data_IF_996381260377
#
_entry.id   IF_996381260377
#
_cell.length_a   1.000
_cell.length_b   1.000
_cell.length_c   1.000
_cell.angle_alpha   90.00
_cell.angle_beta   90.00
_cell.angle_gamma   90.00
#
_symmetry.space_group_name_H-M   'P 1'
#
loop_
_entity.id
_entity.type
_entity.pdbx_description
1 polymer ?
#
# COMPACT_ATOMS: atom_id res chain seq x y z
N UNK A 1 17.77 -0.72 -19.43
CA UNK A 1 15.64 -1.10 -19.15
C UNK A 1 15.42 -2.15 -17.85
N UNK A 2 15.17 -1.67 -17.03
CA UNK A 2 15.06 -2.92 -15.61
C UNK A 2 13.49 -2.93 -15.65
N UNK A 3 12.88 -3.57 -16.44
CA UNK A 3 11.68 -4.12 -16.72
C UNK A 3 11.56 -4.98 -15.68
N UNK A 4 11.57 -5.01 -14.56
CA UNK A 4 10.78 -6.79 -13.65
C UNK A 4 9.49 -6.50 -13.92
N UNK A 5 8.45 -7.51 -14.37
CA UNK A 5 7.23 -7.11 -14.22
C UNK A 5 7.14 -8.45 -13.77
N UNK A 6 7.36 -8.32 -11.95
CA UNK A 6 6.99 -9.26 -10.94
C UNK A 6 5.43 -8.67 -9.84
N UNK A 7 5.09 -9.10 -9.99
CA UNK A 7 4.04 -8.74 -9.25
C UNK A 7 4.34 -8.98 -7.35
N UNK A 8 4.89 -7.53 -7.43
CA UNK A 8 5.91 -6.57 -6.31
C UNK A 8 5.12 -6.72 -5.02
N UNK A 9 4.48 -7.58 -4.42
CA UNK A 9 3.68 -7.59 -2.97
C UNK A 9 4.45 -7.02 -2.18
N UNK A 10 4.63 -5.61 -1.88
CA UNK A 10 5.18 -5.02 -1.03
C UNK A 10 4.87 -5.07 0.32
N UNK A 11 5.76 -5.32 1.54
CA UNK A 11 5.20 -5.25 2.80
C UNK A 11 4.43 -3.96 3.40
N UNK A 12 4.31 -3.92 4.68
CA UNK A 12 3.31 -2.98 5.27
C UNK A 12 4.46 -1.41 5.45
N UNK A 13 5.68 -2.26 5.58
CA UNK A 13 7.27 -1.09 5.76
C UNK A 13 7.88 -0.31 4.26
N UNK A 14 7.61 -1.21 3.33
CA UNK A 14 8.22 -0.90 1.97
C UNK A 14 7.05 0.28 1.19
N UNK A 15 5.49 -0.08 2.07
CA UNK A 15 4.24 0.73 1.37
C UNK A 15 4.85 2.07 1.56
N UNK A 16 5.08 2.28 3.21
CA UNK A 16 5.18 2.87 3.95
C UNK A 16 6.35 4.17 3.57
N UNK A 17 7.54 3.49 3.24
CA UNK A 17 8.22 3.93 2.62
C UNK A 17 8.46 4.78 1.19
N UNK A 18 7.48 4.01 0.40
CA UNK A 18 7.06 4.39 -0.99
C UNK A 18 5.98 5.07 -0.74
N UNK A 19 5.08 5.47 0.07
CA UNK A 19 4.35 6.62 0.15
C UNK A 19 4.95 7.82 1.01
N UNK A 20 6.20 7.81 1.96
CA UNK A 20 7.01 8.67 2.59
C UNK A 20 5.81 9.11 3.66
N UNK A 21 5.11 8.06 4.32
CA UNK A 21 4.57 7.84 5.47
C UNK A 21 4.96 6.63 6.53
N UNK A 22 4.52 6.70 7.74
CA UNK A 22 4.95 6.52 8.53
C UNK A 22 4.32 4.70 8.99
N UNK A 23 4.92 3.45 8.65
CA UNK A 23 4.27 2.73 8.51
C UNK A 23 3.23 2.17 9.92
N UNK A 24 2.94 2.74 11.09
CA UNK A 24 2.11 3.17 11.61
C UNK A 24 0.63 3.98 11.05
N UNK A 25 1.19 4.45 10.19
CA UNK A 25 0.39 5.51 9.19
C UNK A 25 -1.10 4.61 8.44
N UNK A 26 -0.04 3.52 8.07
CA UNK A 26 -0.84 2.63 6.72
C UNK A 26 -1.70 1.42 7.67
N UNK A 27 -1.03 1.00 9.05
CA UNK A 27 -2.05 -0.04 9.80
C UNK A 27 -2.92 0.97 10.10
N UNK A 28 -3.49 2.00 10.73
CA UNK A 28 -4.06 2.91 10.40
C UNK A 28 -4.79 2.73 9.46
N UNK A 29 -4.75 2.85 8.43
CA UNK A 29 -5.41 2.96 7.11
C UNK A 29 -6.27 1.52 6.95
N UNK A 30 -5.37 0.41 7.32
CA UNK A 30 -5.87 -0.67 7.48
C UNK A 30 -7.15 -0.73 8.20
N UNK A 31 -6.60 -0.35 9.60
CA UNK A 31 -8.24 -0.70 10.47
C UNK A 31 -9.44 0.17 10.82
N UNK A 32 -8.95 1.85 9.74
CA UNK A 32 -10.22 2.23 9.24
C UNK A 32 -10.73 2.41 8.02
N UNK A 33 -10.15 1.33 7.56
CA UNK A 33 -11.39 0.71 6.38
C UNK A 33 -10.95 1.92 4.78
N UNK A 34 -9.60 2.60 4.74
CA UNK A 34 -9.78 3.77 4.25
C UNK A 34 -9.18 3.57 2.53
N UNK A 35 -10.02 2.41 2.03
CA UNK A 35 -9.63 1.74 1.19
C UNK A 35 -8.66 1.27 0.35
N UNK A 36 -7.38 1.11 1.58
CA UNK A 36 -6.41 0.75 0.99
C UNK A 36 -6.52 -0.49 0.43
N UNK A 37 -5.86 -0.94 -0.42
CA UNK A 37 -5.43 -2.11 -1.03
C UNK A 37 -4.43 -2.76 -0.72
N UNK A 38 -4.49 -3.77 0.69
CA UNK A 38 -4.44 -4.57 1.64
C UNK A 38 -4.58 -5.48 1.39
N UNK A 39 -3.79 -6.46 0.84
CA UNK A 39 -4.15 -8.22 0.66
C UNK A 39 -3.89 -8.94 2.40
N UNK A 40 -4.37 -9.76 2.88
CA UNK A 40 -3.72 -10.36 4.05
C UNK A 40 -3.35 -12.10 3.06
N UNK A 41 -1.81 -11.64 2.91
CA UNK A 41 -0.97 -12.97 2.63
C UNK A 41 -0.39 -14.11 3.75
N UNK A 42 -1.37 -14.61 4.36
CA UNK A 42 -1.00 -15.83 5.76
C UNK A 42 -1.30 -14.78 6.67
N UNK A 43 -0.07 -14.39 7.61
CA UNK A 43 -0.45 -13.85 8.77
C UNK A 43 0.30 -12.16 8.73
N UNK A 44 0.40 -12.16 7.37
CA UNK A 44 1.18 -10.62 6.93
C UNK A 44 0.04 -9.82 5.93
N UNK A 45 0.24 -8.36 5.86
CA UNK A 45 -0.39 -7.73 5.12
C UNK A 45 0.78 -7.69 4.21
N UNK A 46 0.13 -7.94 2.57
CA UNK A 46 1.02 -7.38 1.56
C UNK A 46 0.26 -6.36 0.62
N UNK A 47 0.73 -5.43 0.18
CA UNK A 47 0.09 -4.38 -0.96
C UNK A 47 0.90 -4.73 -2.08
N UNK A 48 -0.19 -4.34 -3.17
CA UNK A 48 0.23 -4.11 -4.57
C UNK A 48 0.87 -3.01 -5.02
N UNK A 49 1.87 -3.07 -5.46
CA UNK A 49 2.48 -1.25 -5.89
C UNK A 49 1.04 -0.97 -6.54
N UNK A 50 0.89 -1.91 -7.93
CA UNK A 50 -0.32 -1.30 -8.56
C UNK A 50 -1.18 -1.00 -8.58
N UNK A 51 -1.49 -1.24 -7.61
CA UNK A 51 -2.87 -0.76 -6.83
C UNK A 51 -2.79 0.30 -6.00
N UNK A 52 -1.56 0.66 -5.06
CA UNK A 52 -1.35 1.44 -4.20
C UNK A 52 -1.15 2.53 -5.17
N UNK A 53 -0.03 2.41 -6.63
CA UNK A 53 -0.54 3.55 -7.14
C UNK A 53 -2.19 4.05 -7.56
N UNK A 54 -2.67 3.64 -8.01
CA UNK A 54 -4.28 3.48 -8.82
C UNK A 54 -4.89 4.37 -7.43
N UNK A 55 -4.61 3.87 -6.29
CA UNK A 55 -4.91 4.06 -4.47
C UNK A 55 -4.17 5.65 -4.32
N UNK A 56 -3.25 5.98 -4.71
CA UNK A 56 -2.60 7.26 -4.58
C UNK A 56 -3.42 8.37 -5.60
N UNK A 57 -3.17 7.38 -6.68
CA UNK A 57 -3.76 9.08 -8.54
C UNK A 57 -5.16 8.77 -8.33
N UNK A 58 -6.01 7.58 -7.45
CA UNK A 58 -7.63 8.46 -7.26
C UNK A 58 -7.83 9.00 -5.91
N UNK A 59 -7.15 9.50 -5.70
CA UNK A 59 -6.71 10.82 -4.46
C UNK A 59 -7.84 10.06 -3.29
N UNK A 60 -8.16 8.86 -3.04
CA UNK A 60 -8.80 8.47 -1.84
C UNK A 60 -7.73 8.55 -0.60
N UNK A 61 -6.23 8.95 -0.81
CA UNK A 61 -5.23 9.47 0.30
C UNK A 61 -5.75 10.88 0.69
N UNK A 62 -6.31 11.40 0.12
CA UNK A 62 -6.85 12.50 0.73
C UNK A 62 -7.97 12.15 1.76
N UNK A 63 -7.68 12.29 2.43
CA UNK A 63 -8.29 12.46 3.90
C UNK A 63 -8.90 13.95 3.74
N UNK A 64 -9.70 14.44 3.24
CA UNK A 64 -10.04 16.17 4.05
C UNK A 64 -10.29 16.17 5.27
#
# INVERSE_FOLDING_TARGET
>A
MNEIPSDNWISIEEAAEYLGVKPVTIRNWIRKKNDIPAQKIGKLWKFKRSELDEWIKSGKSAIE
#
